data_IF_655697145365
#
_entry.id   IF_655697145365
#
_cell.length_a   1.000
_cell.length_b   1.000
_cell.length_c   1.000
_cell.angle_alpha   90.00
_cell.angle_beta   90.00
_cell.angle_gamma   90.00
#
_symmetry.space_group_name_H-M   'P 1'
#
loop_
_entity.id
_entity.type
_entity.pdbx_description
1 polymer ?
#
# COMPACT_ATOMS: atom_id res chain seq x y z
N UNK A 1 18.68 -29.97 52.74
CA UNK A 1 19.35 -30.53 51.75
C UNK A 1 18.59 -30.22 50.46
N UNK A 2 18.41 -28.93 49.62
CA UNK A 2 18.20 -28.70 48.27
C UNK A 2 19.11 -29.80 47.64
N UNK A 3 18.52 -30.91 46.87
CA UNK A 3 18.76 -31.88 46.09
C UNK A 3 19.49 -31.26 44.75
N UNK A 4 21.17 -31.42 44.35
CA UNK A 4 21.49 -31.14 43.77
C UNK A 4 20.92 -31.55 42.15
N UNK A 5 20.45 -32.41 42.36
CA UNK A 5 19.34 -32.26 41.04
C UNK A 5 18.18 -31.27 40.65
N UNK A 6 18.16 -30.32 41.76
CA UNK A 6 16.92 -29.19 41.19
C UNK A 6 18.21 -28.42 40.32
N UNK A 7 19.19 -27.56 41.00
CA UNK A 7 20.88 -26.84 39.83
C UNK A 7 20.71 -27.49 38.61
N UNK A 8 20.46 -28.94 38.64
CA UNK A 8 20.67 -29.16 37.18
C UNK A 8 20.09 -29.37 36.41
N UNK A 9 18.48 -29.35 37.26
CA UNK A 9 17.35 -29.19 36.31
C UNK A 9 17.33 -27.49 35.71
N UNK A 10 17.97 -26.90 36.61
CA UNK A 10 17.35 -25.16 36.50
C UNK A 10 18.82 -25.20 35.43
N UNK A 11 19.82 -25.57 35.52
CA UNK A 11 20.98 -25.44 34.58
C UNK A 11 20.33 -25.92 32.84
N UNK A 12 20.08 -26.99 32.96
CA UNK A 12 19.02 -27.67 31.72
C UNK A 12 17.74 -26.72 31.09
N UNK A 13 17.14 -26.55 32.30
CA UNK A 13 16.17 -25.41 31.90
C UNK A 13 16.86 -23.89 30.80
N UNK A 14 17.96 -23.23 32.02
CA UNK A 14 18.75 -22.07 31.28
C UNK A 14 19.35 -22.08 30.30
N UNK A 15 19.70 -23.30 29.93
CA UNK A 15 20.44 -23.54 28.66
C UNK A 15 19.86 -24.39 27.46
N UNK A 16 18.07 -24.32 27.70
CA UNK A 16 16.94 -24.82 26.67
C UNK A 16 16.51 -23.22 26.75
N UNK A 17 16.48 -22.55 27.65
CA UNK A 17 15.74 -21.22 26.77
C UNK A 17 16.79 -20.28 26.10
N UNK A 18 18.10 -20.57 26.50
CA UNK A 18 19.39 -19.68 25.45
C UNK A 18 18.82 -20.19 24.45
N UNK A 19 18.99 -21.53 24.19
CA UNK A 19 19.36 -22.08 22.93
C UNK A 19 17.65 -21.97 22.07
N UNK A 20 16.41 -21.83 22.92
CA UNK A 20 15.49 -21.30 21.81
C UNK A 20 15.31 -20.11 21.53
N UNK A 21 16.25 -19.18 22.22
CA UNK A 21 16.48 -17.41 21.73
C UNK A 21 17.62 -17.65 20.80
N UNK A 22 18.47 -18.19 20.82
CA UNK A 22 18.82 -18.45 19.77
C UNK A 22 18.61 -18.68 18.28
N UNK A 23 17.95 -20.24 18.37
CA UNK A 23 17.14 -20.39 17.56
C UNK A 23 16.30 -19.25 16.92
N UNK A 24 15.10 -18.97 17.20
CA UNK A 24 14.35 -17.86 17.17
C UNK A 24 14.75 -16.72 16.47
N UNK A 25 16.03 -15.90 17.02
CA UNK A 25 17.26 -14.97 16.73
C UNK A 25 17.51 -15.26 15.29
N UNK A 26 17.91 -16.71 14.67
CA UNK A 26 18.67 -17.09 13.81
C UNK A 26 17.16 -16.88 12.38
N UNK A 27 16.11 -17.51 12.87
CA UNK A 27 15.16 -17.70 12.27
C UNK A 27 14.48 -16.63 11.67
N UNK A 28 14.53 -15.67 12.65
CA UNK A 28 13.99 -14.26 12.30
C UNK A 28 15.43 -13.57 10.87
N UNK A 29 16.84 -13.55 11.44
CA UNK A 29 17.40 -13.19 10.13
C UNK A 29 17.37 -13.92 9.24
N UNK A 30 17.17 -14.96 9.25
CA UNK A 30 17.10 -15.76 7.62
C UNK A 30 15.38 -14.88 6.88
N UNK A 31 14.53 -14.61 7.85
CA UNK A 31 13.52 -14.38 7.05
C UNK A 31 13.65 -12.75 6.68
N UNK A 32 14.43 -11.85 7.40
CA UNK A 32 14.94 -10.86 7.34
C UNK A 32 15.63 -10.47 6.01
N UNK A 33 16.85 -11.61 5.50
CA UNK A 33 17.51 -11.55 4.53
C UNK A 33 16.90 -12.12 3.19
N UNK A 34 15.78 -13.08 3.04
CA UNK A 34 15.14 -13.18 2.65
C UNK A 34 13.58 -12.47 1.88
N UNK A 35 13.69 -11.60 2.81
CA UNK A 35 13.13 -9.62 2.59
C UNK A 35 13.48 -9.61 1.55
N UNK A 36 15.01 -9.00 2.00
CA UNK A 36 15.70 -8.01 1.27
C UNK A 36 16.10 -8.54 0.23
N UNK A 37 16.29 -9.74 0.17
CA UNK A 37 16.95 -10.31 -0.85
C UNK A 37 15.86 -10.51 -1.99
N UNK A 38 14.47 -10.76 -1.73
CA UNK A 38 13.78 -10.19 -2.56
C UNK A 38 12.93 -9.41 -2.72
N UNK A 39 13.10 -8.39 -2.44
CA UNK A 39 13.12 -6.57 -2.58
C UNK A 39 13.93 -6.32 -3.45
N UNK A 40 15.34 -6.05 -3.25
CA UNK A 40 16.39 -6.01 -3.97
C UNK A 40 16.45 -6.63 -5.92
N UNK A 41 15.94 -8.29 -5.47
CA UNK A 41 15.65 -8.50 -6.57
C UNK A 41 14.78 -7.93 -7.68
N UNK A 42 13.40 -7.47 -6.94
CA UNK A 42 12.28 -6.83 -7.43
C UNK A 42 12.62 -5.37 -7.83
N UNK A 43 13.26 -4.65 -7.09
CA UNK A 43 14.15 -3.70 -7.52
C UNK A 43 15.13 -3.62 -9.17
N UNK A 44 15.92 -4.51 -8.61
CA UNK A 44 16.78 -4.56 -9.84
C UNK A 44 16.37 -5.22 -11.18
N UNK A 45 15.09 -5.91 -11.07
CA UNK A 45 14.34 -6.86 -12.01
C UNK A 45 13.80 -5.47 -13.15
N UNK A 46 13.03 -4.69 -12.15
CA UNK A 46 11.94 -3.69 -12.48
C UNK A 46 13.23 -2.78 -12.99
N UNK A 47 14.16 -2.36 -12.64
CA UNK A 47 15.14 -1.30 -13.38
C UNK A 47 15.78 -1.86 -14.82
N UNK A 48 16.04 -3.28 -14.51
CA UNK A 48 17.02 -3.73 -15.66
C UNK A 48 15.74 -3.72 -16.76
N UNK A 49 14.79 -4.14 -16.32
CA UNK A 49 13.47 -3.96 -17.29
C UNK A 49 13.24 -2.82 -18.05
N UNK A 50 13.05 -1.80 -17.13
CA UNK A 50 12.89 -0.27 -17.20
C UNK A 50 13.95 -0.03 -17.92
N UNK A 51 15.15 0.36 -17.95
CA UNK A 51 16.25 0.19 -18.37
C UNK A 51 16.77 -0.26 -20.36
N UNK A 52 16.21 -1.53 -20.03
CA UNK A 52 16.38 -2.31 -21.48
C UNK A 52 15.42 -1.66 -22.85
N UNK A 53 13.89 -1.45 -21.94
CA UNK A 53 12.73 -0.53 -22.46
C UNK A 53 13.17 0.47 -23.23
N UNK A 54 14.12 1.79 -22.49
CA UNK A 54 14.19 2.67 -22.46
C UNK A 54 15.31 2.40 -23.29
N UNK A 55 16.73 1.77 -23.06
CA UNK A 55 17.75 1.60 -24.51
C UNK A 55 17.04 1.24 -26.15
N UNK A 56 15.99 0.90 -26.10
CA UNK A 56 15.20 0.33 -27.68
C UNK A 56 14.45 1.34 -27.87
N UNK A 57 14.45 2.68 -26.26
CA UNK A 57 13.40 4.14 -27.32
C UNK A 57 14.77 4.72 -27.99
N UNK A 58 15.72 4.70 -27.07
CA UNK A 58 17.15 5.63 -27.81
C UNK A 58 17.83 5.92 -29.19
N UNK A 59 17.20 4.73 -30.00
CA UNK A 59 17.93 4.54 -31.07
C UNK A 59 17.12 5.60 -32.34
N UNK A 60 17.61 6.67 -32.69
CA UNK A 60 16.94 7.86 -33.78
C UNK A 60 16.14 7.04 -34.76
N UNK A 61 15.52 7.76 -35.36
CA UNK A 61 14.07 7.85 -35.39
C UNK A 61 13.41 7.68 -37.00
N UNK A 62 12.68 6.45 -37.39
CA UNK A 62 11.89 6.30 -38.73
C UNK A 62 10.40 5.90 -38.31
N UNK A 63 9.42 6.77 -38.03
CA UNK A 63 8.23 6.44 -38.27
C UNK A 63 7.67 6.06 -36.36
N UNK A 64 6.39 7.67 -36.56
CA UNK A 64 5.56 7.27 -35.21
C UNK A 64 5.31 6.34 -34.59
N UNK A 65 5.69 5.77 -33.60
CA UNK A 65 6.15 4.73 -33.15
C UNK A 65 6.99 4.85 -31.62
N UNK A 66 7.69 5.65 -30.96
CA UNK A 66 8.49 6.10 -30.05
C UNK A 66 7.86 6.09 -28.97
N UNK A 67 7.79 5.18 -28.04
CA UNK A 67 6.92 4.50 -26.91
C UNK A 67 6.90 6.08 -25.91
N UNK A 68 5.81 7.28 -26.09
CA UNK A 68 5.95 8.26 -25.42
C UNK A 68 5.72 8.32 -23.78
N UNK A 69 7.11 8.33 -23.38
CA UNK A 69 7.72 8.64 -21.80
C UNK A 69 6.14 9.07 -21.44
N UNK A 70 5.57 8.44 -20.43
CA UNK A 70 3.78 8.89 -20.36
C UNK A 70 3.83 10.23 -20.08
N UNK A 71 3.47 11.36 -20.86
CA UNK A 71 3.47 12.30 -20.81
C UNK A 71 1.87 13.11 -20.08
N UNK A 72 1.35 12.13 -20.05
CA UNK A 72 0.25 12.63 -19.22
C UNK A 72 0.78 12.46 -17.88
N UNK A 73 1.13 11.21 -17.07
CA UNK A 73 1.40 11.21 -16.08
C UNK A 73 2.87 12.20 -15.68
N UNK A 74 3.54 12.23 -16.96
CA UNK A 74 4.78 13.14 -16.62
C UNK A 74 4.09 15.01 -16.18
N UNK A 75 2.66 15.36 -17.03
CA UNK A 75 2.62 16.54 -16.99
C UNK A 75 1.56 16.76 -15.25
N UNK A 76 0.86 14.97 -14.67
CA UNK A 76 0.25 15.28 -14.06
C UNK A 76 1.25 15.72 -12.50
N UNK A 77 2.52 15.09 -12.68
CA UNK A 77 3.23 15.03 -11.62
C UNK A 77 3.62 16.75 -11.44
N UNK A 78 3.83 17.32 -12.40
CA UNK A 78 4.47 18.71 -12.62
C UNK A 78 3.75 19.49 -11.47
N UNK A 79 2.28 19.61 -11.17
CA UNK A 79 1.75 20.64 -10.56
C UNK A 79 0.94 19.29 -9.68
N UNK A 80 1.41 18.67 -8.44
CA UNK A 80 1.06 18.19 -7.39
C UNK A 80 -0.57 19.26 -6.45
N UNK A 81 -1.67 18.50 -6.42
CA UNK A 81 -2.65 19.54 -5.75
C UNK A 81 -2.62 18.00 -4.39
N UNK A 82 -2.77 18.99 -3.19
CA UNK A 82 -2.78 18.06 -1.72
C UNK A 82 -4.11 18.29 -0.77
N UNK A 83 -4.98 17.43 -0.56
CA UNK A 83 -5.72 17.41 0.09
C UNK A 83 -5.98 16.48 1.18
N UNK A 84 -5.99 17.28 2.25
CA UNK A 84 -6.12 17.05 3.92
C UNK A 84 -7.57 15.74 4.30
N UNK A 85 -7.56 14.51 4.47
CA UNK A 85 -8.75 14.09 4.86
C UNK A 85 -8.28 14.14 6.66
N UNK A 86 -9.14 14.18 7.51
CA UNK A 86 -9.25 13.63 8.93
C UNK A 86 -10.64 13.95 9.79
N UNK A 87 -10.95 12.48 10.07
CA UNK A 87 -13.08 12.94 10.89
C UNK A 87 -12.61 13.46 12.26
N UNK A 88 -12.01 14.25 12.35
CA UNK A 88 -11.55 15.06 13.42
C UNK A 88 -12.40 16.29 12.96
N UNK A 89 -12.15 16.87 11.55
CA UNK A 89 -12.40 18.18 11.32
C UNK A 89 -11.30 19.10 11.12
N UNK A 90 -9.75 18.40 11.42
CA UNK A 90 -8.88 19.36 11.06
C UNK A 90 -8.57 19.57 9.64
N UNK A 91 -8.75 18.66 8.91
CA UNK A 91 -8.73 18.24 7.34
C UNK A 91 -9.40 19.19 6.86
N UNK A 92 -9.39 19.61 5.46
CA UNK A 92 -10.41 19.85 4.48
C UNK A 92 -11.48 19.70 4.02
N UNK A 93 -11.37 17.93 4.17
CA UNK A 93 -12.83 16.89 4.62
C UNK A 93 -13.00 16.44 5.41
N UNK A 94 -13.99 16.02 5.95
CA UNK A 94 -13.47 14.58 7.20
C UNK A 94 -14.05 13.11 6.58
N UNK A 95 -14.54 12.98 5.47
CA UNK A 95 -14.38 11.92 5.07
C UNK A 95 -13.97 11.67 3.55
N UNK A 96 -13.58 10.76 3.25
CA UNK A 96 -12.52 10.13 1.36
C UNK A 96 -13.47 10.79 0.77
N UNK A 97 -15.11 10.08 0.85
CA UNK A 97 -15.75 10.35 -0.47
C UNK A 97 -15.98 12.25 -0.89
N UNK A 98 -16.00 12.50 0.14
CA UNK A 98 -16.39 14.17 0.20
C UNK A 98 -14.68 14.63 -0.53
N UNK A 99 -13.99 14.41 0.19
CA UNK A 99 -12.72 14.74 -0.78
C UNK A 99 -12.27 14.27 -2.35
N UNK A 100 -12.61 13.05 -2.50
CA UNK A 100 -12.96 12.71 -4.11
C UNK A 100 -13.79 13.60 -4.71
N UNK A 101 -14.99 13.90 -4.27
CA UNK A 101 -16.45 14.39 -4.74
C UNK A 101 -16.02 15.97 -5.29
N UNK A 102 -14.81 16.59 -4.93
CA UNK A 102 -14.54 17.86 -4.59
C UNK A 102 -13.61 17.91 -6.20
N UNK A 103 -13.00 16.63 -6.74
CA UNK A 103 -11.86 16.81 -7.61
C UNK A 103 -12.95 16.81 -8.86
N UNK A 104 -12.36 17.53 -9.86
CA UNK A 104 -13.18 17.59 -11.13
C UNK A 104 -13.24 16.56 -11.65
N UNK A 105 -13.96 16.28 -12.63
CA UNK A 105 -13.71 14.64 -13.52
C UNK A 105 -12.90 15.10 -14.68
N UNK A 106 -12.44 14.34 -15.46
CA UNK A 106 -11.42 13.97 -15.91
C UNK A 106 -9.78 14.93 -15.63
N UNK A 107 -10.05 14.83 -14.63
CA UNK A 107 -8.69 15.29 -13.77
C UNK A 107 -7.15 15.00 -14.56
N UNK A 108 -6.68 15.99 -14.62
CA UNK A 108 -5.07 16.04 -15.31
C UNK A 108 -4.32 16.14 -14.29
N UNK A 109 -4.26 16.59 -12.79
CA UNK A 109 -3.07 16.72 -12.36
C UNK A 109 -2.79 15.75 -11.38
N UNK A 110 -1.93 15.42 -10.56
CA UNK A 110 -1.84 14.09 -9.40
C UNK A 110 -2.25 14.70 -8.04
N UNK A 111 -3.48 14.44 -7.46
CA UNK A 111 -4.37 14.77 -6.36
C UNK A 111 -3.20 13.84 -5.25
N UNK A 112 -3.15 14.19 -4.14
CA UNK A 112 -2.57 13.67 -3.09
C UNK A 112 -3.29 13.46 -1.80
N UNK A 113 -4.80 13.10 -1.51
CA UNK A 113 -5.55 12.69 -0.74
C UNK A 113 -4.60 12.23 0.64
N UNK A 114 -4.13 13.15 1.71
CA UNK A 114 -3.46 13.17 2.40
C UNK A 114 -4.49 12.68 3.68
N UNK A 115 -4.41 11.18 4.00
CA UNK A 115 -5.72 10.81 4.78
C UNK A 115 -4.76 10.53 6.05
N UNK A 116 -5.62 10.98 7.50
CA UNK A 116 -4.84 11.35 8.91
C UNK A 116 -5.48 9.51 9.13
N UNK A 117 -4.76 9.20 10.44
CA UNK A 117 -4.93 7.74 11.01
C UNK A 117 -6.63 7.74 11.25
N UNK A 118 -7.07 6.91 10.95
CA UNK A 118 -8.69 6.60 12.17
C UNK A 118 -9.14 5.58 10.77
N UNK A 119 -10.60 5.18 11.86
CA UNK A 119 -10.86 4.06 10.75
C UNK A 119 -12.44 5.18 9.98
N UNK A 120 -12.04 4.66 8.65
CA UNK A 120 -13.18 5.24 7.58
C UNK A 120 -14.13 4.16 7.07
N UNK A 121 -15.09 4.30 7.44
CA UNK A 121 -16.27 3.23 7.00
C UNK A 121 -17.15 3.73 5.98
N UNK A 122 -15.98 3.89 5.18
CA UNK A 122 -16.59 4.26 3.70
C UNK A 122 -16.78 3.02 2.93
N UNK A 123 -17.43 3.16 1.39
CA UNK A 123 -17.58 1.83 0.36
C UNK A 123 -16.76 3.59 -0.74
N UNK A 124 -16.28 2.74 -1.15
CA UNK A 124 -15.03 3.91 -2.34
C UNK A 124 -15.10 3.46 -3.45
N UNK A 125 -15.38 3.79 -4.61
CA UNK A 125 -15.67 3.50 -5.86
C UNK A 125 -14.75 4.80 -6.55
N UNK A 126 -13.78 4.67 -7.34
CA UNK A 126 -12.80 6.29 -8.04
C UNK A 126 -13.24 5.48 -9.24
N UNK A 127 -13.73 6.10 -9.74
CA UNK A 127 -14.52 6.04 -11.34
C UNK A 127 -13.12 6.64 -12.74
N UNK A 128 -13.41 5.63 -13.67
CA UNK A 128 -12.40 5.95 -14.74
C UNK A 128 -11.89 7.37 -15.32
N UNK A 129 -13.16 8.09 -14.98
CA UNK A 129 -13.44 9.38 -15.02
C UNK A 129 -12.22 10.45 -13.89
N UNK A 130 -11.30 9.85 -13.22
CA UNK A 130 -11.02 10.68 -11.49
C UNK A 130 -9.96 9.57 -12.29
N UNK A 131 -8.50 9.94 -13.02
CA UNK A 131 -7.13 9.51 -12.75
C UNK A 131 -6.41 9.88 -11.73
N UNK A 132 -5.17 9.63 -11.30
CA UNK A 132 -4.03 10.55 -10.93
C UNK A 132 -4.13 10.64 -9.41
N UNK A 133 -5.15 10.01 -9.14
CA UNK A 133 -5.93 9.81 -7.12
C UNK A 133 -4.39 9.00 -6.55
N UNK A 134 -3.64 10.13 -5.49
CA UNK A 134 -2.96 9.45 -4.62
C UNK A 134 -3.62 9.08 -3.01
N UNK A 135 -3.79 8.25 -2.50
CA UNK A 135 -4.28 7.99 -1.19
C UNK A 135 -2.76 7.99 -0.31
N UNK A 136 -2.20 8.74 0.46
CA UNK A 136 -1.43 8.54 1.43
C UNK A 136 -1.92 8.69 3.17
N UNK A 137 -1.59 7.65 3.24
CA UNK A 137 -1.70 7.72 4.92
C UNK A 137 -0.29 7.54 5.85
N UNK A 138 -0.28 7.41 6.54
CA UNK A 138 0.93 8.19 7.84
C UNK A 138 1.03 6.38 7.74
N UNK A 139 3.00 6.85 7.71
CA UNK A 139 3.44 5.42 7.73
C UNK A 139 3.02 4.82 9.06
N UNK A 140 3.51 5.11 10.40
CA UNK A 140 3.52 4.34 11.70
C UNK A 140 1.87 4.32 12.24
N UNK A 141 0.88 5.31 11.91
CA UNK A 141 -0.38 4.55 12.01
C UNK A 141 -1.59 4.95 11.01
N UNK A 142 -0.94 3.74 9.85
CA UNK A 142 -1.86 3.75 8.38
C UNK A 142 -3.59 3.90 8.69
N UNK A 143 -4.30 4.75 8.35
CA UNK A 143 -5.61 4.49 8.48
C UNK A 143 -6.17 3.36 7.56
N UNK A 144 -7.43 3.23 8.29
CA UNK A 144 -8.22 2.15 7.45
C UNK A 144 -9.77 2.60 6.80
N UNK A 145 -9.66 1.84 5.54
CA UNK A 145 -10.98 2.13 4.81
C UNK A 145 -11.92 0.45 4.86
N UNK A 146 -13.03 0.84 5.66
CA UNK A 146 -13.66 -0.25 6.16
C UNK A 146 -15.22 -0.39 5.41
N UNK A 147 -15.39 -1.87 4.94
CA UNK A 147 -17.17 -2.18 4.90
C UNK A 147 -17.38 -3.27 4.84
N UNK A 148 -18.61 -4.37 5.04
CA UNK A 148 -19.26 -5.09 5.20
C UNK A 148 -20.07 -5.43 4.21
N UNK A 149 -20.30 -5.15 3.22
CA UNK A 149 -20.36 -6.13 2.00
C UNK A 149 -19.94 -7.30 1.81
N UNK A 150 -20.68 -8.23 1.49
CA UNK A 150 -20.74 -9.63 0.79
C UNK A 150 -21.51 -9.73 -0.44
N UNK A 151 -20.61 -10.63 -0.71
CA UNK A 151 -21.30 -11.34 -2.26
C UNK A 151 -22.87 -11.18 -2.13
N UNK A 152 -23.06 -12.32 -0.82
CA UNK A 152 -24.88 -12.65 -0.16
C UNK A 152 -25.71 -11.22 -0.34
N UNK A 153 -25.00 -10.62 -0.02
CA UNK A 153 -25.54 -8.75 0.05
C UNK A 153 -25.49 -8.22 -1.19
N UNK A 154 -24.50 -8.56 -2.17
CA UNK A 154 -24.30 -7.45 -3.82
C UNK A 154 -24.58 -8.01 -4.39
N UNK A 155 -25.06 -9.70 -4.63
CA UNK A 155 -25.42 -10.68 -5.82
C UNK A 155 -24.12 -11.03 -6.52
N UNK A 156 -23.29 -10.29 -6.24
CA UNK A 156 -21.53 -10.02 -7.20
C UNK A 156 -20.13 -10.20 -5.86
N UNK A 157 -19.28 -10.67 -6.08
CA UNK A 157 -18.03 -10.71 -5.67
C UNK A 157 -17.50 -9.70 -6.29
N UNK A 158 -17.51 -9.13 -7.37
CA UNK A 158 -17.15 -7.88 -7.94
C UNK A 158 -17.75 -6.44 -6.78
N UNK A 159 -18.91 -6.38 -6.97
CA UNK A 159 -19.64 -5.71 -6.27
C UNK A 159 -19.05 -5.65 -4.41
N UNK A 160 -19.20 -6.24 -4.05
CA UNK A 160 -18.79 -6.71 -2.45
C UNK A 160 -17.40 -5.66 -2.09
N UNK A 161 -16.32 -5.01 -2.93
CA UNK A 161 -15.86 -4.38 -2.74
C UNK A 161 -15.21 -3.06 -1.81
N UNK A 162 -15.03 -3.15 -0.86
CA UNK A 162 -14.82 -1.91 -0.15
C UNK A 162 -14.26 -0.58 -0.56
N UNK A 163 -13.36 -0.68 -1.38
CA UNK A 163 -12.75 -0.16 -2.54
C UNK A 163 -11.97 -0.67 -3.97
N UNK A 164 -13.06 -0.55 -5.08
CA UNK A 164 -13.27 -0.14 -6.44
C UNK A 164 -12.38 0.75 -7.24
N UNK A 165 -11.30 0.20 -7.85
CA UNK A 165 -10.59 1.79 -8.03
C UNK A 165 -10.51 0.82 -10.17
N UNK A 166 -11.49 1.91 -10.79
CA UNK A 166 -11.55 1.90 -12.39
C UNK A 166 -10.31 2.81 -12.86
N UNK A 167 -9.79 3.88 -12.30
CA UNK A 167 -9.13 5.04 -12.54
C UNK A 167 -7.43 4.10 -12.81
N UNK A 168 -7.02 4.83 -13.97
CA UNK A 168 -5.82 5.02 -13.94
C UNK A 168 -5.22 5.67 -13.03
N UNK A 169 -3.69 5.60 -13.06
CA UNK A 169 -2.36 6.02 -11.84
C UNK A 169 -2.70 6.48 -10.71
N UNK A 170 -3.66 5.59 -10.40
CA UNK A 170 -4.01 5.22 -8.79
C UNK A 170 -2.71 4.68 -7.97
N UNK A 171 -2.56 5.31 -6.82
CA UNK A 171 -1.45 5.18 -5.90
C UNK A 171 -2.45 5.29 -4.67
N UNK A 172 -1.65 4.06 -3.74
CA UNK A 172 -2.12 3.93 -2.27
C UNK A 172 -0.78 3.42 -1.68
N UNK A 173 -0.37 4.27 -0.37
CA UNK A 173 0.75 4.03 0.31
C UNK A 173 0.41 4.52 1.57
N UNK A 174 0.75 3.72 2.16
CA UNK A 174 0.55 3.17 4.00
C UNK A 174 -1.21 3.62 4.21
N UNK A 175 -2.11 2.53 3.20
CA UNK A 175 -3.11 2.61 3.84
C UNK A 175 -3.41 1.40 4.39
N UNK A 176 -4.30 0.69 5.20
CA UNK A 176 -5.24 -0.45 5.23
C UNK A 176 -6.55 -0.86 4.55
N UNK A 177 -6.70 -1.54 3.65
CA UNK A 177 -8.33 -2.17 3.55
C UNK A 177 -8.93 -3.15 4.31
N UNK A 178 -9.64 -2.93 4.42
CA UNK A 178 -10.24 -4.28 5.30
C UNK A 178 -12.10 -4.38 4.35
N UNK A 179 -12.70 -5.85 4.53
CA UNK A 179 -13.66 -5.88 4.67
C UNK A 179 -14.09 -6.30 6.23
N UNK A 180 -14.97 -6.05 6.70
CA UNK A 180 -15.36 -6.37 8.35
C UNK A 180 -16.76 -6.78 7.95
N UNK A 181 -16.96 -8.26 7.88
CA UNK A 181 -17.93 -8.96 8.10
C UNK A 181 -18.43 -8.57 9.59
N UNK A 182 -19.77 -8.01 10.22
CA UNK A 182 -20.08 -8.50 11.54
C UNK A 182 -21.09 -9.50 12.03
N UNK A 183 -20.42 -10.40 12.42
CA UNK A 183 -20.96 -12.11 12.90
C UNK A 183 -21.59 -11.46 14.44
#
# INVERSE_FOLDING_TARGET
MASKYNIQVLLFLLSLSTLSLKVFSLLKSEKEEDYNSWISWNVNNFRKKYNAEVETLTREPTGIGSKVLDLKLRNAEMSKVRINVSQDGTGDFKSIKEALDSIPLHNTKRVILAIKPGVYREKIVIPRTLPFITFLGDSNDPPTITWNDTKSVTGTTFSSATVGVNASYFVAVNMKFEVRVQN
#
